data_IF_147123867671
#
_entry.id   IF_147123867671
#
_cell.length_a   1.000
_cell.length_b   1.000
_cell.length_c   1.000
_cell.angle_alpha   90.00
_cell.angle_beta   90.00
_cell.angle_gamma   90.00
#
_symmetry.space_group_name_H-M   'P 1'
#
loop_
_entity.id
_entity.type
_entity.pdbx_description
1 polymer ?
#
# COMPACT_ATOMS: atom_id res chain seq x y z
N UNK A 1 -17.59 10.57 27.10
CA UNK A 1 -18.36 9.39 28.08
C UNK A 1 -17.84 9.97 29.73
N UNK A 2 -18.62 9.29 30.45
CA UNK A 2 -18.60 9.47 31.90
C UNK A 2 -18.13 8.36 32.78
N UNK A 3 -17.29 8.40 33.25
CA UNK A 3 -16.96 6.67 33.77
C UNK A 3 -16.56 6.92 35.42
N UNK A 4 -16.27 5.99 36.61
CA UNK A 4 -16.17 5.84 37.80
C UNK A 4 -15.53 4.73 37.93
N UNK A 5 -14.23 4.30 38.45
CA UNK A 5 -13.49 3.13 39.24
C UNK A 5 -13.54 2.81 40.32
N UNK A 6 -14.36 1.31 40.05
CA UNK A 6 -14.71 0.57 41.41
C UNK A 6 -13.83 -0.92 40.87
N UNK A 7 -13.34 -0.82 42.06
CA UNK A 7 -12.69 -2.22 42.61
C UNK A 7 -11.70 -2.06 41.05
N UNK A 8 -10.88 -1.23 40.24
CA UNK A 8 -9.97 -0.76 39.66
C UNK A 8 -10.68 -0.87 37.84
N UNK A 9 -12.17 -1.39 37.62
CA UNK A 9 -12.85 -1.32 36.59
C UNK A 9 -13.92 -0.18 36.18
N UNK A 10 -14.00 0.44 35.03
CA UNK A 10 -14.44 1.62 34.45
C UNK A 10 -15.82 1.27 34.31
N UNK A 11 -16.60 1.76 35.13
CA UNK A 11 -17.65 1.73 34.96
C UNK A 11 -18.57 3.14 34.58
N UNK A 12 -19.01 2.60 33.43
CA UNK A 12 -19.78 4.22 32.30
C UNK A 12 -21.22 4.56 33.14
N UNK A 13 -21.36 5.73 33.14
CA UNK A 13 -22.49 6.47 32.72
C UNK A 13 -23.52 5.79 32.52
N UNK A 14 -24.63 5.54 32.79
CA UNK A 14 -25.94 5.26 31.91
C UNK A 14 -26.90 6.28 32.31
N UNK A 15 -27.94 6.36 31.37
CA UNK A 15 -29.36 7.37 31.41
C UNK A 15 -29.60 7.02 33.08
N UNK A 16 -29.18 6.59 34.10
CA UNK A 16 -29.77 6.56 35.21
C UNK A 16 -28.65 6.69 36.50
N UNK A 17 -28.25 7.34 37.56
CA UNK A 17 -27.42 7.59 38.24
C UNK A 17 -28.30 7.70 39.33
N UNK A 18 -27.38 7.27 40.98
CA UNK A 18 -27.40 7.18 41.56
C UNK A 18 -26.86 8.50 42.43
N UNK A 19 -27.82 9.93 43.40
CA UNK A 19 -26.99 10.87 44.09
C UNK A 19 -27.92 10.84 45.43
N UNK A 20 -27.04 10.52 46.21
CA UNK A 20 -27.51 10.02 47.60
C UNK A 20 -28.34 8.89 47.66
N UNK A 21 -29.64 8.99 48.11
CA UNK A 21 -30.77 8.23 48.17
C UNK A 21 -31.86 8.50 46.99
N UNK A 22 -31.46 9.09 46.27
CA UNK A 22 -32.02 9.83 44.98
C UNK A 22 -31.81 9.25 43.60
N UNK A 23 -33.05 8.45 42.89
CA UNK A 23 -32.15 8.38 41.40
C UNK A 23 -32.89 9.10 40.65
N UNK A 24 -31.66 9.72 39.65
CA UNK A 24 -31.62 10.78 38.69
C UNK A 24 -32.07 10.05 37.25
N UNK A 25 -33.07 10.58 36.54
CA UNK A 25 -32.62 10.05 35.27
C UNK A 25 -32.28 11.23 34.31
N UNK A 26 -31.52 10.38 33.13
CA UNK A 26 -31.08 11.36 32.23
C UNK A 26 -30.24 12.43 33.19
N UNK A 27 -29.23 12.31 33.87
CA UNK A 27 -28.44 13.13 34.67
C UNK A 27 -27.65 14.29 33.92
N UNK A 28 -27.70 15.49 34.10
CA UNK A 28 -26.78 16.34 34.01
C UNK A 28 -24.99 16.38 33.63
N UNK A 29 -23.94 16.74 33.15
CA UNK A 29 -22.71 16.74 33.47
C UNK A 29 -22.30 16.87 34.84
N UNK A 30 -23.19 18.33 35.82
CA UNK A 30 -22.79 18.15 37.16
C UNK A 30 -23.31 17.31 37.84
N UNK A 31 -24.03 16.78 37.42
CA UNK A 31 -25.37 15.88 38.16
C UNK A 31 -23.91 14.31 38.28
N UNK A 32 -23.57 14.22 37.20
CA UNK A 32 -22.52 13.19 36.88
C UNK A 32 -21.50 13.18 37.90
N UNK A 33 -20.85 14.66 37.96
CA UNK A 33 -19.79 14.76 38.42
C UNK A 33 -20.17 14.73 40.26
N UNK A 34 -21.10 14.93 40.16
CA UNK A 34 -21.86 14.95 41.97
C UNK A 34 -21.47 13.55 42.48
N UNK A 35 -22.11 12.34 41.90
CA UNK A 35 -22.12 11.16 41.51
C UNK A 35 -20.70 10.57 41.22
N UNK A 36 -20.04 11.37 41.65
CA UNK A 36 -18.70 10.88 41.19
C UNK A 36 -17.40 10.08 39.97
N UNK A 37 -18.70 10.52 38.97
CA UNK A 37 -18.17 10.27 37.56
C UNK A 37 -17.47 11.22 36.99
N UNK A 38 -16.35 10.98 36.37
CA UNK A 38 -15.02 11.42 35.96
C UNK A 38 -15.64 11.99 33.95
N UNK A 39 -15.18 12.93 33.80
CA UNK A 39 -15.27 12.84 32.34
C UNK A 39 -14.14 12.15 31.67
N UNK A 40 -14.63 11.15 30.72
CA UNK A 40 -13.58 10.73 29.86
C UNK A 40 -13.46 11.78 28.63
N UNK A 41 -11.78 12.42 28.71
CA UNK A 41 -11.72 12.98 27.76
C UNK A 41 -10.60 12.03 26.75
N UNK A 42 -10.92 12.13 25.45
CA UNK A 42 -10.16 11.72 24.55
C UNK A 42 -8.47 12.04 24.70
N UNK A 43 -7.30 10.47 25.27
CA UNK A 43 -6.26 10.57 25.06
C UNK A 43 -5.70 10.80 24.10
N UNK A 44 -5.18 11.97 23.95
CA UNK A 44 -4.15 13.15 22.91
C UNK A 44 -3.48 11.95 22.31
N UNK A 45 -2.95 11.92 21.04
CA UNK A 45 -2.27 10.69 20.61
C UNK A 45 -0.58 11.46 20.74
N UNK A 46 0.16 10.84 21.19
CA UNK A 46 1.78 11.21 21.82
C UNK A 46 2.29 11.72 20.40
N UNK A 47 3.18 12.40 20.45
CA UNK A 47 4.14 12.94 19.35
C UNK A 47 4.48 11.18 18.36
N UNK A 48 4.70 10.44 19.25
CA UNK A 48 5.16 8.94 18.76
C UNK A 48 4.54 8.36 18.27
N UNK A 49 3.35 8.11 18.81
CA UNK A 49 1.82 7.79 18.14
C UNK A 49 1.78 8.26 16.88
N UNK A 50 1.90 9.95 17.04
CA UNK A 50 1.66 10.15 15.33
C UNK A 50 2.53 10.09 14.28
N UNK A 51 3.85 10.13 14.85
CA UNK A 51 4.86 9.89 13.79
C UNK A 51 4.62 8.21 13.38
N UNK A 52 4.21 7.69 14.14
CA UNK A 52 4.40 5.53 13.50
C UNK A 52 3.07 5.76 12.82
N UNK A 53 2.07 5.99 13.29
CA UNK A 53 0.78 6.03 12.36
C UNK A 53 0.92 6.69 11.06
N UNK A 54 1.53 8.35 10.88
CA UNK A 54 2.47 8.69 9.24
C UNK A 54 2.99 7.31 8.76
N UNK A 55 4.32 7.37 9.31
CA UNK A 55 4.69 5.97 8.79
C UNK A 55 4.24 5.27 7.90
N UNK A 56 3.15 4.48 8.82
CA UNK A 56 2.87 3.30 8.79
C UNK A 56 1.63 3.92 7.65
N UNK A 57 1.01 4.71 7.51
CA UNK A 57 -0.03 4.99 6.61
C UNK A 57 0.74 5.47 4.43
N UNK A 58 1.77 6.17 5.50
CA UNK A 58 3.01 6.39 4.03
C UNK A 58 3.48 5.21 3.70
N UNK A 59 3.50 4.19 4.21
CA UNK A 59 4.30 3.10 3.64
C UNK A 59 3.02 2.08 3.16
N UNK A 60 1.89 1.89 3.46
CA UNK A 60 0.85 1.66 2.65
C UNK A 60 0.28 2.27 1.37
N UNK A 61 0.56 3.56 1.81
CA UNK A 61 0.62 4.46 0.38
C UNK A 61 1.46 4.05 -1.03
N UNK A 62 2.53 4.09 -0.41
CA UNK A 62 4.05 3.27 -1.63
C UNK A 62 3.08 2.22 -1.67
N UNK A 63 3.26 0.96 -1.05
CA UNK A 63 2.57 -0.14 -1.03
C UNK A 63 1.42 -0.47 -2.63
N UNK A 64 0.44 0.38 -2.12
CA UNK A 64 -0.42 0.36 -3.05
C UNK A 64 -0.30 1.28 -4.74
N UNK A 65 0.73 1.82 -4.71
CA UNK A 65 1.32 2.36 -6.07
C UNK A 65 1.87 1.75 -6.63
N UNK A 66 3.18 0.98 -5.61
CA UNK A 66 3.71 -0.55 -6.23
C UNK A 66 3.06 -1.40 -7.04
N UNK A 67 2.00 -1.65 -6.49
CA UNK A 67 1.25 -2.85 -7.02
C UNK A 67 0.59 -2.01 -8.05
N UNK A 68 -0.20 -1.01 -8.39
CA UNK A 68 -0.79 -0.32 -9.39
C UNK A 68 -0.07 -0.30 -10.89
N UNK A 69 -0.95 -0.22 -11.40
CA UNK A 69 -0.91 0.26 -13.35
C UNK A 69 0.05 1.27 -13.45
N UNK A 70 -0.21 2.25 -12.38
CA UNK A 70 1.62 2.96 -12.38
C UNK A 70 2.94 2.60 -13.01
N UNK A 71 2.98 1.49 -11.90
CA UNK A 71 4.14 0.71 -11.80
C UNK A 71 4.57 -0.32 -12.97
N UNK A 72 3.40 -1.50 -12.73
CA UNK A 72 3.20 -2.83 -13.55
C UNK A 72 2.56 -2.38 -14.70
N UNK A 73 3.26 -1.66 -15.28
CA UNK A 73 2.51 -1.81 -16.65
C UNK A 73 3.74 -1.71 -17.95
N UNK A 74 3.31 -1.69 -19.33
CA UNK A 74 4.24 -1.28 -20.13
C UNK A 74 3.05 -1.09 -21.52
N UNK A 75 3.98 -0.47 -22.73
CA UNK A 75 3.07 -0.67 -23.85
C UNK A 75 3.88 -1.51 -25.20
N UNK A 76 2.64 -1.83 -25.57
CA UNK A 76 2.76 -2.85 -26.86
C UNK A 76 1.88 -2.13 -27.86
N UNK A 77 2.73 -1.82 -29.09
CA UNK A 77 1.64 -1.04 -29.94
C UNK A 77 0.91 -0.06 -29.51
N UNK A 78 0.94 1.23 -28.22
CA UNK A 78 0.11 1.77 -27.88
C UNK A 78 -0.89 0.87 -26.62
N UNK A 79 -1.08 -0.31 -26.97
CA UNK A 79 -1.73 -1.26 -25.72
C UNK A 79 -0.98 -1.29 -24.17
N UNK A 80 -1.63 -0.97 -23.35
CA UNK A 80 -0.83 -1.22 -22.24
C UNK A 80 -1.05 -3.03 -21.75
N UNK A 81 0.13 -3.40 -20.84
CA UNK A 81 0.20 -4.71 -20.75
C UNK A 81 0.56 -4.79 -19.09
N UNK A 82 0.54 -6.25 -18.70
CA UNK A 82 1.82 -6.60 -17.68
C UNK A 82 1.74 -8.21 -17.33
N UNK A 83 3.16 -8.01 -17.36
CA UNK A 83 3.37 -9.71 -17.18
C UNK A 83 4.07 -9.79 -16.10
N UNK A 84 2.78 -10.82 -14.74
CA UNK A 84 4.26 -11.37 -13.72
C UNK A 84 5.40 -11.82 -13.65
N UNK A 85 5.94 -11.74 -12.68
CA UNK A 85 7.27 -12.55 -12.75
C UNK A 85 7.59 -14.17 -13.10
N UNK A 86 5.95 -15.05 -12.91
CA UNK A 86 5.69 -15.96 -13.05
C UNK A 86 5.52 -16.32 -14.29
N UNK A 87 4.97 -15.61 -14.97
CA UNK A 87 5.11 -15.31 -16.78
C UNK A 87 6.06 -15.09 -17.50
N UNK A 88 6.83 -13.91 -17.04
CA UNK A 88 7.64 -13.38 -17.64
C UNK A 88 9.38 -14.49 -17.92
N UNK A 89 8.75 -15.34 -16.43
CA UNK A 89 9.83 -16.32 -16.79
C UNK A 89 9.57 -17.52 -17.28
N UNK A 90 8.77 -18.10 -17.39
CA UNK A 90 8.05 -19.22 -17.90
C UNK A 90 8.12 -18.90 -19.40
N UNK A 91 7.53 -17.82 -20.05
CA UNK A 91 8.06 -16.90 -21.06
C UNK A 91 9.55 -17.32 -22.21
N UNK A 92 10.21 -16.42 -20.66
CA UNK A 92 11.41 -16.30 -21.22
C UNK A 92 12.29 -17.97 -21.27
N UNK A 93 11.99 -19.08 -20.87
CA UNK A 93 12.05 -20.02 -20.50
C UNK A 93 11.67 -20.68 -22.34
N UNK A 94 10.42 -20.54 -22.28
CA UNK A 94 9.59 -21.04 -23.36
C UNK A 94 10.10 -20.87 -24.96
N UNK A 95 10.82 -19.76 -24.57
CA UNK A 95 10.63 -18.78 -26.30
C UNK A 95 12.53 -19.08 -26.34
N UNK A 96 12.80 -18.91 -25.38
CA UNK A 96 15.01 -19.41 -25.71
C UNK A 96 14.86 -20.80 -26.17
N UNK A 97 14.19 -21.89 -25.81
CA UNK A 97 13.94 -23.06 -25.83
C UNK A 97 13.75 -23.35 -27.44
N UNK A 98 12.58 -22.40 -27.80
CA UNK A 98 12.22 -22.47 -29.39
C UNK A 98 13.16 -21.75 -29.89
N UNK A 99 14.14 -20.83 -29.84
CA UNK A 99 15.00 -20.61 -30.41
C UNK A 99 16.08 -21.36 -30.63
N UNK A 100 16.72 -22.18 -29.55
CA UNK A 100 17.32 -23.25 -29.29
C UNK A 100 17.21 -23.96 -30.41
N UNK A 101 15.81 -24.62 -30.86
CA UNK A 101 15.14 -25.41 -31.46
C UNK A 101 15.23 -25.45 -32.98
N UNK A 102 15.69 -24.05 -33.20
CA UNK A 102 15.75 -23.57 -34.34
C UNK A 102 14.48 -22.58 -35.10
N UNK A 103 13.43 -22.63 -34.10
CA UNK A 103 12.46 -21.37 -34.56
C UNK A 103 12.21 -20.17 -34.27
N UNK A 104 11.72 -19.73 -35.35
CA UNK A 104 11.86 -17.70 -35.18
C UNK A 104 11.23 -17.89 -34.36
N UNK A 105 9.99 -17.72 -34.42
CA UNK A 105 8.92 -17.36 -33.76
C UNK A 105 8.13 -17.98 -32.49
N UNK A 106 7.77 -17.48 -31.85
CA UNK A 106 7.45 -17.75 -30.56
C UNK A 106 5.89 -16.60 -30.68
N UNK A 107 4.79 -17.51 -30.17
CA UNK A 107 3.66 -17.04 -29.58
C UNK A 107 3.21 -16.59 -27.88
N UNK A 108 2.70 -15.35 -27.46
CA UNK A 108 2.73 -14.73 -26.02
C UNK A 108 0.74 -15.16 -26.54
N UNK A 109 0.56 -15.27 -25.12
CA UNK A 109 -0.60 -15.14 -25.16
C UNK A 109 -0.68 -13.88 -23.88
N UNK A 110 -0.87 -12.97 -23.64
CA UNK A 110 -1.17 -11.90 -22.66
C UNK A 110 -2.93 -11.50 -22.47
N UNK A 111 -3.29 -11.34 -21.63
CA UNK A 111 -4.73 -11.47 -21.34
C UNK A 111 -5.76 -11.69 -22.04
N UNK A 112 -5.88 -13.09 -23.10
CA UNK A 112 -6.25 -13.79 -23.91
C UNK A 112 -6.28 -13.52 -25.05
N UNK A 113 -5.00 -12.33 -25.40
CA UNK A 113 -4.98 -12.15 -26.94
C UNK A 113 -3.67 -13.02 -27.16
N UNK A 114 -3.63 -13.40 -28.50
CA UNK A 114 -2.66 -13.87 -29.10
C UNK A 114 -1.58 -13.12 -29.85
N UNK A 115 -0.27 -12.92 -29.44
CA UNK A 115 0.86 -12.21 -30.29
C UNK A 115 1.89 -13.36 -30.59
N UNK A 116 1.83 -13.25 -32.14
CA UNK A 116 3.29 -14.03 -32.63
C UNK A 116 4.03 -12.98 -32.82
N UNK A 117 5.53 -13.01 -32.34
CA UNK A 117 6.70 -12.49 -32.79
C UNK A 117 7.86 -13.56 -32.79
N UNK A 118 9.25 -12.80 -33.57
CA UNK A 118 10.06 -13.70 -33.50
C UNK A 118 10.71 -13.64 -32.11
N UNK A 119 11.32 -14.89 -31.73
CA UNK A 119 12.39 -14.95 -30.39
C UNK A 119 13.26 -14.42 -29.96
N UNK A 120 14.20 -13.71 -30.79
CA UNK A 120 15.18 -12.64 -30.62
C UNK A 120 14.42 -11.28 -29.96
N UNK A 121 12.94 -10.87 -30.84
CA UNK A 121 12.17 -9.66 -29.77
C UNK A 121 11.84 -10.16 -29.08
N UNK A 122 11.23 -11.54 -28.58
CA UNK A 122 10.78 -11.24 -27.50
C UNK A 122 11.41 -11.58 -26.00
N UNK A 123 12.68 -12.31 -26.39
CA UNK A 123 13.88 -12.39 -25.31
C UNK A 123 14.21 -10.94 -25.14
N UNK A 124 14.79 -10.05 -26.12
CA UNK A 124 14.78 -8.82 -25.44
C UNK A 124 13.83 -7.77 -25.01
N UNK A 125 12.75 -8.17 -25.23
CA UNK A 125 11.36 -7.36 -24.75
C UNK A 125 11.55 -7.82 -23.32
N UNK A 126 11.91 -9.36 -22.69
CA UNK A 126 11.43 -10.02 -21.34
C UNK A 126 12.69 -9.39 -20.63
N UNK A 127 14.03 -9.02 -21.01
CA UNK A 127 14.85 -8.83 -20.49
C UNK A 127 14.85 -7.46 -20.16
N UNK A 128 14.43 -6.96 -20.74
CA UNK A 128 13.92 -5.17 -20.53
C UNK A 128 13.17 -5.50 -19.13
N UNK A 129 11.80 -5.70 -19.77
CA UNK A 129 11.06 -6.35 -18.89
C UNK A 129 11.19 -6.49 -17.13
N UNK A 130 12.31 -7.24 -16.73
CA UNK A 130 12.87 -8.15 -15.92
C UNK A 130 13.41 -6.64 -14.98
N UNK A 131 14.54 -5.91 -15.83
CA UNK A 131 15.16 -4.84 -15.75
C UNK A 131 14.46 -3.93 -14.89
N UNK A 132 12.85 -3.65 -15.69
CA UNK A 132 12.54 -2.49 -15.73
C UNK A 132 11.68 -3.16 -14.14
N UNK A 133 11.24 -4.19 -14.02
CA UNK A 133 10.66 -4.66 -12.73
C UNK A 133 11.57 -4.71 -11.53
N UNK A 134 12.74 -4.69 -11.66
CA UNK A 134 13.78 -4.82 -11.00
C UNK A 134 14.17 -3.02 -10.21
N UNK A 135 14.29 -2.35 -11.40
CA UNK A 135 13.84 -1.23 -11.38
C UNK A 135 13.39 -0.13 -10.02
N UNK A 136 11.86 -1.04 -10.51
CA UNK A 136 10.95 -0.37 -9.98
C UNK A 136 10.89 -0.77 -8.21
N UNK A 137 11.31 -2.22 -7.97
CA UNK A 137 11.54 -2.63 -7.12
C UNK A 137 12.58 -2.03 -6.42
N UNK A 138 14.00 -1.68 -7.17
CA UNK A 138 15.13 -1.43 -6.02
C UNK A 138 14.05 0.30 -5.45
N UNK A 139 13.75 1.13 -6.53
CA UNK A 139 13.06 2.83 -6.32
C UNK A 139 11.73 2.40 -4.74
N UNK A 140 11.09 1.54 -4.73
CA UNK A 140 9.94 1.33 -3.89
C UNK A 140 10.63 0.88 -2.35
N UNK A 141 11.31 0.24 -2.40
CA UNK A 141 12.09 -0.30 -1.18
C UNK A 141 13.10 0.77 -0.50
N UNK A 142 13.83 1.72 -2.00
CA UNK A 142 14.04 3.14 -1.33
C UNK A 142 13.50 3.89 -0.68
N UNK A 143 12.17 4.45 -1.48
CA UNK A 143 11.29 5.06 -0.63
C UNK A 143 10.59 4.13 0.91
N UNK A 144 10.47 3.37 1.26
CA UNK A 144 10.24 2.73 2.16
C UNK A 144 11.23 2.76 3.11
N UNK A 145 12.49 2.62 2.51
CA UNK A 145 13.29 3.22 3.81
C UNK A 145 13.48 4.62 4.24
N UNK A 146 13.43 5.48 2.81
CA UNK A 146 13.64 6.79 3.52
C UNK A 146 12.50 7.30 4.52
N UNK A 147 11.25 6.95 4.22
CA UNK A 147 9.96 7.00 5.68
C UNK A 147 10.38 6.60 6.44
N UNK A 148 11.00 5.35 6.47
CA UNK A 148 11.96 4.68 8.24
C UNK A 148 12.38 5.82 8.59
N UNK A 149 13.43 6.69 7.93
CA UNK A 149 14.33 7.19 8.41
C UNK A 149 14.03 8.13 8.72
N UNK A 150 12.84 9.00 8.51
CA UNK A 150 12.18 10.45 8.56
C UNK A 150 11.92 10.82 10.21
N UNK A 151 11.90 11.67 10.67
CA UNK A 151 11.12 11.71 12.17
C UNK A 151 10.30 12.78 12.48
N UNK A 152 9.90 13.53 11.46
CA UNK A 152 8.29 14.08 11.69
C UNK A 152 7.74 13.86 10.84
N UNK A 153 6.27 14.15 11.24
CA UNK A 153 5.16 14.31 10.58
C UNK A 153 4.43 14.76 9.12
N UNK A 154 5.20 16.02 9.24
CA UNK A 154 5.55 17.09 8.45
C UNK A 154 6.28 16.57 7.48
N UNK A 155 7.42 16.17 7.23
CA UNK A 155 8.24 15.02 6.81
C UNK A 155 7.49 14.29 6.00
N UNK A 156 7.23 13.24 6.25
CA UNK A 156 6.53 11.98 5.96
C UNK A 156 5.30 12.78 4.92
N UNK A 157 4.32 13.06 5.45
CA UNK A 157 3.27 14.02 4.79
C UNK A 157 3.27 14.60 3.34
N UNK A 158 4.85 15.10 3.49
CA UNK A 158 5.33 16.10 2.33
C UNK A 158 6.43 14.69 1.09
N UNK A 159 6.30 13.92 1.82
CA UNK A 159 7.49 13.01 0.76
C UNK A 159 7.18 13.08 -0.31
N UNK A 160 7.25 12.86 -1.26
CA UNK A 160 7.06 13.02 -3.04
C UNK A 160 7.50 11.36 -3.14
N UNK A 161 6.52 9.82 -2.78
CA UNK A 161 7.18 8.58 -3.17
C UNK A 161 6.75 8.10 -4.47
N UNK A 162 6.42 9.09 -5.17
CA UNK A 162 5.70 8.61 -6.81
C UNK A 162 6.88 9.22 -7.83
N UNK A 163 8.28 9.22 -7.17
CA UNK A 163 9.84 10.27 -8.11
C UNK A 163 10.54 9.39 -8.65
N UNK A 164 11.08 9.16 -9.07
CA UNK A 164 12.38 8.34 -9.47
C UNK A 164 12.08 6.62 -10.43
N UNK A 165 10.99 6.22 -10.51
CA UNK A 165 10.38 4.96 -10.79
C UNK A 165 10.57 4.75 -12.62
N UNK A 166 11.51 4.26 -13.08
CA UNK A 166 11.97 4.31 -14.54
C UNK A 166 10.77 4.47 -15.53
N UNK A 167 11.11 5.17 -16.83
CA UNK A 167 9.96 5.20 -17.70
C UNK A 167 9.24 3.94 -18.44
N UNK A 168 8.14 4.18 -17.98
CA UNK A 168 7.38 3.18 -19.14
C UNK A 168 7.88 2.58 -20.03
N UNK A 169 8.22 1.11 -20.11
CA UNK A 169 8.80 0.23 -21.62
C UNK A 169 7.74 0.32 -22.73
N UNK A 170 8.21 0.78 -23.76
CA UNK A 170 7.45 1.34 -25.02
C UNK A 170 7.73 -0.10 -26.42
N UNK A 171 7.27 -0.91 -26.61
CA UNK A 171 7.70 -1.37 -27.65
C UNK A 171 6.39 -1.84 -28.98
N UNK A 172 7.29 -1.65 -30.11
CA UNK A 172 6.41 -1.59 -31.40
C UNK A 172 6.64 -3.28 -32.46
N UNK A 173 5.72 -3.77 -32.91
CA UNK A 173 5.80 -5.39 -33.21
C UNK A 173 6.06 -4.89 -34.86
N UNK A 174 6.48 -3.86 -35.49
CA UNK A 174 6.75 -3.41 -36.92
C UNK A 174 7.84 -2.92 -37.01
#
# INVERSE_FOLDING_TARGET
MWYKEVEGVKIYATNRVMIGDAVVFNPTDEQLAEAGYIKEVPKEKTKEELLTEAKALKLAEIEAYDQSEAVNSFYLNDTPFWLDRETRVGLMHSTSRLKYLGRTDTTLWINGLKITLNCDVVIGMLSQLEEYALRCFDTTEEHKANIKNLTSVEEINAYEYRANYPEKLKFKTS
#
